data_IF_525671841838
#
_entry.id   IF_525671841838
#
_cell.length_a   1.000
_cell.length_b   1.000
_cell.length_c   1.000
_cell.angle_alpha   90.00
_cell.angle_beta   90.00
_cell.angle_gamma   90.00
#
_symmetry.space_group_name_H-M   'P 1'
#
loop_
_entity.id
_entity.type
_entity.pdbx_description
1 polymer ?
#
# COMPACT_ATOMS: atom_id res chain seq x y z
N UNK A 1 -18.70 1.60 20.41
CA UNK A 1 -17.95 0.15 19.43
C UNK A 1 -16.47 0.49 19.03
N UNK A 2 -15.70 -0.53 19.85
CA UNK A 2 -14.19 0.02 19.50
C UNK A 2 -14.24 -0.76 17.91
N UNK A 3 -13.81 -0.15 16.93
CA UNK A 3 -13.43 -0.11 15.57
C UNK A 3 -12.12 -0.85 15.31
N UNK A 4 -12.65 -2.25 15.19
CA UNK A 4 -11.23 -3.38 15.44
C UNK A 4 -10.81 -3.31 14.03
N UNK A 5 -10.79 -2.93 13.34
CA UNK A 5 -9.68 -2.90 12.15
C UNK A 5 -8.51 -2.26 11.89
N UNK A 6 -7.81 -1.40 12.70
CA UNK A 6 -6.61 -0.52 13.18
C UNK A 6 -5.88 -1.60 13.62
N UNK A 7 -5.26 -2.48 12.45
CA UNK A 7 -4.03 -3.29 12.72
C UNK A 7 -2.21 -2.35 12.80
N UNK A 8 -2.04 -2.66 14.11
CA UNK A 8 -0.95 -1.84 14.25
C UNK A 8 0.16 -2.74 14.04
N UNK A 9 1.37 -2.60 13.51
CA UNK A 9 2.75 -3.34 13.67
C UNK A 9 3.64 -3.07 14.26
N UNK A 10 4.98 -3.63 14.54
CA UNK A 10 6.30 -3.50 15.61
C UNK A 10 7.06 -3.54 14.20
N UNK A 11 7.41 -2.83 13.07
CA UNK A 11 7.94 -3.22 12.01
C UNK A 11 9.81 -3.16 12.78
N UNK A 12 10.68 -4.26 12.26
CA UNK A 12 11.72 -3.77 12.35
C UNK A 12 12.64 -3.00 11.59
N UNK A 13 13.71 -2.35 12.25
CA UNK A 13 14.71 -1.51 11.08
C UNK A 13 14.85 -2.07 9.78
N UNK A 14 14.51 -3.12 9.55
CA UNK A 14 15.16 -3.25 8.08
C UNK A 14 13.96 -3.48 6.96
N UNK A 15 12.40 -3.81 8.02
CA UNK A 15 11.33 -4.33 7.18
C UNK A 15 11.07 -2.75 6.43
N UNK A 16 11.64 -1.58 7.11
CA UNK A 16 11.56 -0.02 6.64
C UNK A 16 12.39 0.26 5.71
N UNK A 17 13.37 -0.40 5.15
CA UNK A 17 14.42 -0.03 4.04
C UNK A 17 13.99 -0.52 2.77
N UNK A 18 13.66 0.16 1.88
CA UNK A 18 13.03 -0.37 0.71
C UNK A 18 14.82 -0.02 -0.19
N UNK A 19 15.21 -1.56 -0.44
CA UNK A 19 15.85 -2.06 -1.14
C UNK A 19 15.98 -2.26 -2.89
N UNK A 20 16.77 -2.23 -3.91
CA UNK A 20 16.74 -2.25 -5.00
C UNK A 20 18.10 -1.93 -5.81
N UNK A 21 18.34 -2.73 -6.96
CA UNK A 21 19.43 -2.70 -7.73
C UNK A 21 19.13 -2.47 -9.52
N UNK A 22 20.22 -0.91 -9.76
CA UNK A 22 20.15 -0.93 -10.95
C UNK A 22 21.53 -0.57 -11.78
N UNK A 23 21.22 -0.93 -12.95
CA UNK A 23 22.70 -0.72 -13.90
C UNK A 23 22.23 1.12 -14.19
N UNK A 24 23.02 1.65 -13.83
CA UNK A 24 22.98 3.20 -14.46
C UNK A 24 24.40 3.47 -15.60
N UNK A 25 23.82 4.05 -16.65
CA UNK A 25 24.36 4.12 -17.94
C UNK A 25 26.15 5.15 -17.86
N UNK A 26 25.58 6.15 -17.13
CA UNK A 26 26.61 7.20 -16.37
C UNK A 26 28.09 6.62 -15.49
N UNK A 27 29.19 6.75 -16.35
CA UNK A 27 30.53 5.96 -15.61
C UNK A 27 30.98 6.73 -14.46
N UNK A 28 30.44 8.23 -14.85
CA UNK A 28 31.31 9.46 -13.50
C UNK A 28 30.30 9.94 -12.74
N UNK A 29 30.47 9.21 -11.58
CA UNK A 29 30.08 9.26 -10.47
C UNK A 29 29.36 10.81 -10.33
N UNK A 30 30.46 11.86 -10.03
CA UNK A 30 30.17 13.27 -10.06
C UNK A 30 28.99 13.71 -10.86
N UNK A 31 29.41 13.18 -11.85
CA UNK A 31 27.87 13.08 -12.67
C UNK A 31 26.56 12.69 -12.51
N UNK A 32 26.55 11.52 -11.88
CA UNK A 32 25.37 11.26 -11.25
C UNK A 32 24.86 11.74 -10.17
N UNK A 33 25.45 12.63 -9.78
CA UNK A 33 25.82 13.19 -8.35
C UNK A 33 24.58 14.18 -8.42
N UNK A 34 25.42 15.11 -9.34
CA UNK A 34 25.38 16.12 -9.51
C UNK A 34 23.56 16.49 -10.46
N UNK A 35 23.19 14.88 -11.32
CA UNK A 35 21.87 14.67 -11.82
C UNK A 35 21.10 14.79 -10.85
N UNK A 36 20.94 14.03 -9.58
CA UNK A 36 20.32 13.64 -8.92
C UNK A 36 20.11 15.25 -8.10
N UNK A 37 20.98 15.91 -7.53
CA UNK A 37 20.89 17.10 -6.99
C UNK A 37 20.04 18.50 -7.72
N UNK A 38 20.37 18.55 -9.05
CA UNK A 38 19.43 18.91 -10.48
C UNK A 38 18.19 18.69 -9.84
N UNK A 39 17.72 17.47 -10.01
CA UNK A 39 16.26 16.74 -9.89
C UNK A 39 15.62 17.17 -8.21
N UNK A 40 16.72 17.31 -7.21
CA UNK A 40 16.02 17.36 -5.52
C UNK A 40 16.72 18.56 -4.93
N UNK A 41 16.35 19.94 -6.06
CA UNK A 41 16.82 20.68 -4.99
C UNK A 41 16.67 21.31 -3.55
N UNK A 42 15.62 20.94 -2.88
CA UNK A 42 14.99 20.69 -1.42
C UNK A 42 15.79 19.29 -0.58
N UNK A 43 16.91 18.39 -1.16
CA UNK A 43 17.57 17.67 -0.65
C UNK A 43 19.01 18.52 -0.40
N UNK A 44 19.37 17.77 0.95
CA UNK A 44 20.66 17.81 1.26
C UNK A 44 21.64 16.45 0.52
N UNK A 45 22.75 17.07 -0.17
CA UNK A 45 24.02 15.76 -0.40
C UNK A 45 24.63 15.74 1.32
N UNK A 46 24.98 14.70 2.13
CA UNK A 46 25.23 14.57 3.33
C UNK A 46 26.79 14.37 2.92
N UNK A 47 27.05 13.50 2.20
CA UNK A 47 28.45 13.04 2.53
C UNK A 47 28.94 12.49 1.32
N UNK A 48 30.13 12.14 0.93
CA UNK A 48 30.97 11.36 0.20
C UNK A 48 31.78 10.86 1.23
N UNK A 49 31.90 9.28 1.38
CA UNK A 49 33.11 8.57 2.09
C UNK A 49 33.97 8.30 1.47
N UNK A 50 35.07 9.07 1.57
CA UNK A 50 36.42 8.57 1.07
C UNK A 50 36.95 7.47 1.57
N UNK A 51 37.05 6.12 0.92
CA UNK A 51 37.53 5.09 1.07
C UNK A 51 37.16 3.78 0.59
N UNK A 52 37.08 2.51 0.57
CA UNK A 52 36.67 0.84 -0.08
C UNK A 52 35.17 1.24 -0.83
N UNK A 53 34.57 2.10 -0.33
CA UNK A 53 33.18 2.14 -1.26
C UNK A 53 32.43 3.68 -1.06
N UNK A 54 32.40 3.95 -1.99
CA UNK A 54 31.98 5.49 -2.41
C UNK A 54 30.42 5.64 -2.64
N UNK A 55 29.79 5.84 -1.74
CA UNK A 55 28.69 6.50 -1.77
C UNK A 55 28.18 7.38 -1.33
N UNK A 56 26.91 7.47 -2.06
CA UNK A 56 26.18 9.25 -1.33
C UNK A 56 25.53 9.03 -0.73
N UNK A 57 24.13 10.23 0.14
CA UNK A 57 23.38 10.27 0.71
C UNK A 57 22.21 11.26 1.03
N UNK A 58 21.30 11.22 -0.04
CA UNK A 58 20.64 12.72 0.22
C UNK A 58 19.59 12.45 1.44
N UNK A 59 19.28 13.36 1.94
CA UNK A 59 18.15 13.93 2.51
C UNK A 59 17.45 15.08 2.62
N UNK A 60 15.98 15.34 2.54
CA UNK A 60 15.11 16.30 2.43
C UNK A 60 15.46 17.08 3.43
N UNK A 61 15.22 18.38 3.60
CA UNK A 61 15.92 19.40 4.47
C UNK A 61 14.66 20.16 5.20
N UNK A 62 14.56 19.31 6.25
CA UNK A 62 13.41 19.95 7.05
C UNK A 62 14.31 20.62 8.12
N UNK A 63 13.40 21.58 8.63
CA UNK A 63 14.43 22.31 9.79
C UNK A 63 13.62 21.96 10.97
N UNK A 64 12.38 21.18 10.61
CA UNK A 64 11.80 20.14 12.03
C UNK A 64 13.01 19.08 12.33
N UNK A 65 13.90 18.23 11.30
CA UNK A 65 14.47 17.68 11.53
C UNK A 65 15.58 17.73 12.18
N UNK A 66 16.49 18.81 12.09
CA UNK A 66 17.42 19.76 12.32
C UNK A 66 17.14 19.85 13.94
N UNK A 67 15.94 19.78 13.84
CA UNK A 67 15.75 20.61 16.17
C UNK A 67 15.65 19.09 16.52
N UNK A 68 15.43 18.43 15.78
CA UNK A 68 14.92 16.46 16.26
C UNK A 68 16.52 16.10 16.98
N UNK A 69 17.65 16.40 15.92
CA UNK A 69 18.80 16.11 16.48
C UNK A 69 19.73 16.65 16.83
N UNK A 70 18.83 18.03 17.84
CA UNK A 70 19.79 19.33 18.33
C UNK A 70 19.00 18.92 19.70
N UNK A 71 18.10 18.12 20.03
CA UNK A 71 17.51 17.94 21.42
C UNK A 71 17.56 17.33 22.22
N UNK A 72 19.13 17.81 23.01
CA UNK A 72 20.00 17.20 24.04
C UNK A 72 19.35 17.87 25.35
N UNK A 73 18.82 17.20 26.17
CA UNK A 73 18.25 17.81 27.69
C UNK A 73 19.59 16.93 28.84
N UNK A 74 19.25 17.49 29.93
CA UNK A 74 20.08 16.97 31.10
C UNK A 74 18.88 15.87 31.99
N UNK A 75 17.89 16.11 31.50
CA UNK A 75 16.69 14.77 31.80
C UNK A 75 16.69 13.83 30.80
N UNK A 76 17.09 12.64 30.47
CA UNK A 76 16.75 12.23 29.08
C UNK A 76 15.26 11.59 29.36
N UNK A 77 14.35 11.21 29.86
CA UNK A 77 12.86 11.40 30.09
C UNK A 77 12.32 12.50 29.62
N UNK A 78 12.64 13.24 30.06
CA UNK A 78 12.30 15.08 29.48
C UNK A 78 12.31 15.08 28.16
N UNK A 79 13.58 14.55 27.63
CA UNK A 79 14.48 14.64 26.34
C UNK A 79 13.27 13.49 24.95
N UNK A 80 12.86 12.74 25.87
CA UNK A 80 12.53 11.57 25.26
C UNK A 80 11.06 12.27 24.88
N UNK A 81 10.06 12.01 25.94
CA UNK A 81 8.66 12.82 25.87
C UNK A 81 8.73 13.98 24.94
N UNK A 82 9.61 15.01 25.08
CA UNK A 82 9.82 15.97 23.71
C UNK A 82 9.72 15.53 22.50
N UNK A 83 10.88 14.56 22.04
CA UNK A 83 11.09 13.43 21.00
C UNK A 83 9.73 13.21 20.37
N UNK A 84 9.25 12.25 21.43
CA UNK A 84 7.58 12.10 21.17
C UNK A 84 6.42 12.90 20.36
N UNK A 85 6.65 13.95 21.04
CA UNK A 85 5.62 15.09 20.86
C UNK A 85 5.94 15.59 19.38
N UNK A 86 7.53 15.76 19.20
CA UNK A 86 7.71 16.60 17.70
C UNK A 86 7.77 15.21 16.65
N UNK A 87 7.57 14.09 16.49
CA UNK A 87 7.76 13.01 16.32
C UNK A 87 6.31 12.91 15.58
N UNK A 88 5.03 13.33 16.76
CA UNK A 88 3.83 12.70 16.73
C UNK A 88 3.19 14.11 15.62
N UNK A 89 3.69 14.87 16.45
CA UNK A 89 3.47 16.42 15.26
C UNK A 89 3.30 16.35 14.15
N UNK A 90 5.05 15.80 13.90
CA UNK A 90 5.64 15.59 12.46
C UNK A 90 4.73 14.67 11.66
N UNK A 91 4.26 13.42 12.00
CA UNK A 91 3.72 12.10 11.40
C UNK A 91 1.89 12.71 11.51
N UNK A 92 1.99 13.38 12.28
CA UNK A 92 0.11 13.86 11.94
C UNK A 92 -0.19 15.08 10.90
N UNK A 93 1.11 15.86 10.74
CA UNK A 93 0.77 17.24 10.03
C UNK A 93 1.25 16.77 8.82
N UNK A 94 2.13 16.16 8.64
CA UNK A 94 2.97 15.69 7.28
C UNK A 94 2.74 14.75 6.44
N UNK A 95 1.36 13.79 6.74
CA UNK A 95 0.94 12.99 6.32
C UNK A 95 1.40 12.80 4.41
N UNK A 96 1.58 13.92 3.87
CA UNK A 96 2.07 14.41 2.48
C UNK A 96 3.59 14.52 2.54
N UNK A 97 4.54 13.96 2.16
CA UNK A 97 6.14 14.17 2.47
C UNK A 97 7.22 14.24 3.71
N UNK A 98 6.63 12.90 3.89
CA UNK A 98 7.65 12.28 4.77
C UNK A 98 9.18 12.25 4.59
N UNK A 99 10.21 13.28 5.58
CA UNK A 99 11.76 13.26 5.22
C UNK A 99 11.80 11.86 4.78
N UNK A 100 13.03 11.53 3.71
CA UNK A 100 12.97 10.34 3.12
C UNK A 100 14.57 10.70 3.46
N UNK A 101 15.47 9.60 3.26
CA UNK A 101 16.37 9.38 3.21
C UNK A 101 17.12 8.28 2.28
N UNK A 102 18.02 8.69 0.93
CA UNK A 102 18.27 8.06 -0.49
C UNK A 102 19.63 7.91 -0.48
N UNK A 103 20.14 6.63 -0.32
CA UNK A 103 21.47 6.31 -0.69
C UNK A 103 21.79 5.75 -1.81
N UNK A 104 22.55 5.63 -2.24
CA UNK A 104 23.42 4.79 -4.01
C UNK A 104 24.40 4.12 -3.33
N UNK A 105 24.70 2.91 -3.54
CA UNK A 105 25.75 2.52 -3.29
C UNK A 105 26.14 1.49 -4.41
N UNK A 106 27.67 1.76 -5.15
CA UNK A 106 28.11 1.37 -6.16
C UNK A 106 28.46 -0.55 -5.61
N UNK A 107 28.24 -1.23 -6.82
CA UNK A 107 28.40 -2.90 -6.47
C UNK A 107 29.73 -3.02 -7.54
N UNK A 108 29.08 -2.84 -8.55
CA UNK A 108 29.96 -3.05 -9.87
C UNK A 108 29.95 -2.28 -11.03
N UNK A 109 31.38 -1.63 -11.60
CA UNK A 109 31.77 -1.22 -12.41
C UNK A 109 31.45 -2.40 -13.71
N UNK A 110 31.11 -1.74 -15.07
CA UNK A 110 31.31 -2.17 -16.19
C UNK A 110 31.19 -1.12 -17.67
N UNK A 111 32.00 -2.11 -18.60
CA UNK A 111 32.17 -1.23 -19.91
C UNK A 111 30.97 -0.29 -20.42
N UNK A 112 29.81 0.11 -19.71
CA UNK A 112 29.01 0.47 -20.56
C UNK A 112 27.98 1.48 -19.26
N UNK A 113 28.66 1.18 -18.06
CA UNK A 113 27.42 1.63 -16.77
C UNK A 113 28.11 1.12 -15.38
N UNK A 114 27.66 1.27 -14.27
CA UNK A 114 27.74 0.69 -13.61
C UNK A 114 26.12 0.23 -12.49
N UNK A 115 26.51 -0.70 -11.86
CA UNK A 115 25.37 -1.26 -10.48
C UNK A 115 25.43 -0.56 -10.02
N UNK A 116 24.48 -0.28 -8.86
CA UNK A 116 24.64 0.29 -7.77
C UNK A 116 23.28 -0.47 -7.16
N UNK A 117 23.62 -0.45 -5.77
CA UNK A 117 22.25 -0.71 -4.81
C UNK A 117 21.96 0.61 -4.05
N UNK A 118 20.30 0.47 -4.01
CA UNK A 118 19.83 1.94 -3.76
C UNK A 118 18.65 1.35 -2.66
N UNK A 119 19.39 2.48 -1.99
CA UNK A 119 18.01 2.40 -0.47
C UNK A 119 17.38 3.66 -0.38
N UNK A 120 16.59 3.21 0.28
CA UNK A 120 15.67 4.36 0.24
C UNK A 120 14.55 4.26 1.87
N UNK A 121 15.27 5.33 2.85
CA UNK A 121 14.26 5.22 4.34
C UNK A 121 13.49 6.50 4.54
N UNK A 122 12.38 5.52 5.13
CA UNK A 122 11.40 7.19 5.79
C UNK A 122 11.96 7.22 7.00
N UNK A 123 12.76 7.98 7.17
CA UNK A 123 13.50 8.42 7.84
C UNK A 123 12.64 8.32 9.60
N UNK A 124 11.07 8.98 9.53
CA UNK A 124 10.57 8.98 10.49
C UNK A 124 10.32 7.46 11.29
N UNK A 125 10.15 7.05 10.53
CA UNK A 125 9.64 5.61 10.77
C UNK A 125 10.79 4.98 11.76
N UNK A 126 12.03 5.22 10.64
CA UNK A 126 13.20 4.32 10.97
C UNK A 126 13.66 4.86 12.47
N UNK A 127 13.50 6.25 12.33
CA UNK A 127 13.95 7.31 13.65
C UNK A 127 13.07 6.41 15.15
N UNK A 128 11.70 6.48 14.93
CA UNK A 128 11.08 5.92 15.95
C UNK A 128 11.29 4.45 16.57
N UNK A 129 11.05 3.68 15.27
CA UNK A 129 11.30 2.51 15.23
C UNK A 129 12.69 2.34 16.15
N UNK A 130 13.82 2.85 16.21
CA UNK A 130 15.09 2.72 16.36
C UNK A 130 15.18 3.08 17.59
N UNK A 131 14.70 4.44 18.16
CA UNK A 131 14.98 4.95 19.42
C UNK A 131 13.69 4.82 20.72
N UNK A 132 12.43 4.15 20.18
CA UNK A 132 11.26 3.76 21.00
C UNK A 132 10.70 2.61 20.76
N UNK A 133 10.52 2.01 19.82
CA UNK A 133 10.24 0.53 19.37
C UNK A 133 8.69 0.14 19.57
N UNK A 134 8.01 1.69 18.90
CA UNK A 134 6.98 2.07 19.08
C UNK A 134 5.66 0.89 17.88
N UNK A 135 4.75 0.49 18.18
CA UNK A 135 4.00 0.38 17.30
C UNK A 135 3.48 1.19 16.32
N UNK A 136 3.47 1.50 14.51
CA UNK A 136 2.80 2.03 13.91
C UNK A 136 1.35 1.67 13.26
N UNK A 137 0.55 2.28 12.80
CA UNK A 137 -0.53 2.00 11.62
C UNK A 137 0.27 1.33 10.76
N UNK A 138 -0.19 0.47 10.46
CA UNK A 138 0.10 -0.82 9.55
C UNK A 138 0.16 0.06 8.03
N UNK A 139 -1.22 0.86 7.57
CA UNK A 139 -1.13 1.76 6.63
C UNK A 139 -0.21 2.76 6.44
N UNK A 140 0.52 3.29 7.36
CA UNK A 140 0.90 4.43 7.66
C UNK A 140 2.46 3.93 7.13
N UNK A 141 2.90 2.43 7.45
CA UNK A 141 3.68 1.87 7.19
C UNK A 141 4.12 1.84 5.85
N UNK A 142 2.91 1.56 5.22
CA UNK A 142 2.67 0.99 3.81
C UNK A 142 2.85 1.78 2.66
N UNK A 143 1.91 3.09 3.12
CA UNK A 143 2.36 4.20 2.43
C UNK A 143 3.47 5.09 2.37
N UNK A 144 4.68 4.90 3.37
CA UNK A 144 5.73 5.23 3.26
C UNK A 144 6.76 4.72 2.54
N UNK A 145 6.46 3.40 2.41
CA UNK A 145 7.13 2.34 1.56
C UNK A 145 6.72 2.77 0.22
N UNK A 146 5.44 2.57 -0.34
CA UNK A 146 5.27 3.27 -1.51
C UNK A 146 5.69 4.83 -1.93
N UNK A 147 6.03 5.32 -0.95
CA UNK A 147 6.32 6.42 -1.41
C UNK A 147 8.07 6.32 -1.71
N UNK A 148 8.60 5.64 -0.91
CA UNK A 148 9.98 5.26 -1.47
C UNK A 148 10.26 4.93 -2.22
N UNK A 149 9.19 3.72 -3.07
CA UNK A 149 9.62 2.91 -4.42
C UNK A 149 9.53 4.32 -5.05
N UNK A 150 8.16 5.08 -4.94
CA UNK A 150 8.14 5.74 -6.17
C UNK A 150 9.29 6.91 -6.00
N UNK A 151 9.98 7.27 -5.46
CA UNK A 151 10.85 7.93 -5.22
C UNK A 151 12.07 7.51 -5.85
N UNK A 152 12.41 5.93 -5.56
CA UNK A 152 13.45 5.51 -5.94
C UNK A 152 13.31 4.93 -7.57
N UNK A 153 11.96 4.80 -8.31
CA UNK A 153 11.63 4.63 -9.59
C UNK A 153 11.92 6.25 -10.71
N UNK A 154 11.27 7.43 -9.66
CA UNK A 154 11.37 8.55 -10.23
C UNK A 154 13.09 9.06 -10.42
N UNK A 155 14.12 8.70 -9.27
CA UNK A 155 15.31 9.51 -9.42
C UNK A 155 15.91 8.24 -10.64
N UNK A 156 15.98 6.77 -10.17
CA UNK A 156 17.06 6.12 -11.25
C UNK A 156 16.35 5.74 -12.50
N UNK A 157 14.66 5.57 -12.47
CA UNK A 157 14.79 5.21 -14.05
C UNK A 157 14.35 6.68 -14.80
N UNK A 158 13.39 7.82 -14.00
CA UNK A 158 13.21 9.07 -14.65
C UNK A 158 14.62 10.00 -14.89
N UNK A 159 15.75 10.25 -14.03
CA UNK A 159 16.26 11.02 -13.98
C UNK A 159 17.88 10.54 -14.95
N UNK A 160 18.57 9.68 -13.75
CA UNK A 160 19.29 8.79 -14.20
C UNK A 160 19.21 7.64 -15.78
N UNK A 161 18.11 7.72 -15.55
CA UNK A 161 17.72 6.12 -17.06
C UNK A 161 18.08 4.79 -17.09
N UNK A 162 18.34 4.74 -15.69
CA UNK A 162 18.90 3.50 -15.24
C UNK A 162 18.01 2.49 -15.71
N UNK A 163 18.76 1.26 -16.02
CA UNK A 163 17.63 -0.16 -16.06
C UNK A 163 17.91 -0.73 -15.05
N UNK A 164 16.27 -1.26 -14.71
CA UNK A 164 16.08 -1.55 -13.29
C UNK A 164 16.52 -3.28 -13.40
N UNK A 165 17.32 -3.55 -12.42
CA UNK A 165 18.07 -5.07 -11.91
C UNK A 165 17.30 -5.83 -11.32
N UNK A 166 16.98 -5.51 -10.18
CA UNK A 166 16.06 -6.07 -9.12
C UNK A 166 15.03 -4.71 -8.65
N UNK A 167 13.60 -5.37 -8.10
CA UNK A 167 12.93 -3.87 -8.32
C UNK A 167 12.82 -3.80 -6.44
N UNK A 168 12.38 -2.07 -6.36
CA UNK A 168 12.39 -1.59 -5.16
C UNK A 168 11.66 -2.34 -3.97
N UNK A 169 12.21 -2.77 -2.93
CA UNK A 169 11.36 -4.22 -1.74
C UNK A 169 11.92 -3.62 -0.73
N UNK A 170 10.99 -4.68 0.20
CA UNK A 170 11.69 -4.07 1.74
C UNK A 170 12.01 -5.82 2.26
N UNK A 171 12.97 -5.87 3.45
CA UNK A 171 13.28 -6.76 3.80
C UNK A 171 13.16 -6.94 5.28
N UNK A 172 12.71 -7.78 6.07
CA UNK A 172 11.68 -9.11 5.51
C UNK A 172 10.49 -8.10 5.42
N UNK A 173 10.36 -8.81 4.06
CA UNK A 173 8.63 -8.70 3.21
C UNK A 173 8.08 -9.14 3.93
N UNK A 174 7.30 -8.07 4.98
CA UNK A 174 6.40 -8.94 5.61
C UNK A 174 5.15 -8.79 4.83
N UNK A 175 5.03 -10.51 4.82
CA UNK A 175 4.32 -10.85 4.21
C UNK A 175 2.29 -10.93 4.07
N UNK A 176 2.41 -9.52 3.93
CA UNK A 176 0.70 -9.51 3.60
C UNK A 176 0.57 -9.21 1.87
N UNK A 177 1.47 -9.55 1.30
CA UNK A 177 1.45 -9.97 -0.27
C UNK A 177 1.51 -11.56 -0.62
N UNK A 178 2.16 -12.18 0.52
CA UNK A 178 1.70 -13.80 0.95
C UNK A 178 -0.21 -14.09 1.07
N UNK A 179 0.05 -13.74 2.15
CA UNK A 179 -1.49 -13.82 2.62
C UNK A 179 -2.67 -13.29 1.89
N UNK A 180 -2.35 -12.25 1.44
CA UNK A 180 -3.63 -11.71 0.07
C UNK A 180 -3.12 -12.26 -0.91
N UNK A 181 -2.30 -12.80 -1.64
CA UNK A 181 -1.76 -13.98 -2.61
C UNK A 181 -2.40 -15.00 -2.30
N UNK A 182 -2.56 -15.94 -1.28
CA UNK A 182 -3.07 -17.01 -0.92
C UNK A 182 -5.05 -16.96 -0.98
N UNK A 183 -5.20 -15.42 -0.61
CA UNK A 183 -6.81 -15.08 -0.23
C UNK A 183 -7.18 -14.87 -1.79
N UNK A 184 -6.25 -13.95 -2.55
CA UNK A 184 -6.57 -13.73 -4.12
C UNK A 184 -7.12 -14.90 -3.97
N UNK A 185 -6.04 -15.87 -4.93
CA UNK A 185 -5.61 -17.24 -5.20
C UNK A 185 -6.69 -17.84 -4.88
N UNK A 186 -7.11 -18.37 -3.56
CA UNK A 186 -8.85 -18.37 -2.79
C UNK A 186 -9.75 -18.15 -3.60
N UNK A 187 -9.84 -17.01 -3.74
CA UNK A 187 -11.27 -16.02 -4.63
C UNK A 187 -11.07 -16.46 -5.94
N UNK A 188 -9.73 -16.37 -6.65
CA UNK A 188 -9.80 -16.93 -7.61
C UNK A 188 -10.49 -18.38 -8.19
N UNK A 189 -10.19 -19.05 -7.58
CA UNK A 189 -10.66 -20.56 -7.18
C UNK A 189 -12.24 -20.87 -7.20
N UNK A 190 -12.71 -19.76 -6.22
CA UNK A 190 -14.05 -19.92 -5.93
C UNK A 190 -14.61 -19.13 -6.89
N UNK A 191 -14.35 -18.18 -7.95
CA UNK A 191 -15.20 -17.22 -8.98
C UNK A 191 -15.12 -18.67 -9.39
N UNK A 192 -14.28 -18.93 -10.08
CA UNK A 192 -14.07 -20.15 -11.34
C UNK A 192 -15.18 -21.08 -11.23
N UNK A 193 -15.28 -21.67 -10.07
CA UNK A 193 -16.34 -22.48 -9.50
C UNK A 193 -17.57 -22.38 -9.65
N UNK A 194 -17.72 -20.84 -9.22
CA UNK A 194 -19.07 -20.34 -9.33
C UNK A 194 -19.69 -19.67 -10.53
N UNK A 195 -19.04 -19.52 -11.56
CA UNK A 195 -18.97 -18.85 -12.69
C UNK A 195 -19.40 -19.91 -13.76
N UNK A 196 -19.62 -21.07 -13.24
CA UNK A 196 -19.42 -22.20 -14.31
C UNK A 196 -21.35 -22.04 -14.95
N UNK A 197 -21.98 -22.02 -13.95
CA UNK A 197 -23.44 -21.49 -14.47
C UNK A 197 -24.16 -20.03 -14.45
N UNK A 198 -22.62 -19.01 -14.82
CA UNK A 198 -23.42 -17.84 -14.70
C UNK A 198 -22.52 -17.31 -16.47
N UNK A 199 -22.59 -16.02 -16.36
CA UNK A 199 -22.08 -15.38 -17.81
C UNK A 199 -21.21 -14.64 -17.20
N UNK A 200 -20.03 -15.56 -18.58
CA UNK A 200 -18.49 -14.99 -18.62
C UNK A 200 -18.00 -13.56 -18.36
N UNK A 201 -18.90 -12.59 -18.06
CA UNK A 201 -18.79 -10.97 -17.91
C UNK A 201 -18.33 -11.04 -16.11
N UNK A 202 -19.30 -12.16 -15.16
CA UNK A 202 -19.04 -11.85 -13.59
C UNK A 202 -17.33 -12.63 -13.85
N UNK A 203 -16.55 -13.23 -14.35
CA UNK A 203 -15.08 -13.66 -14.48
C UNK A 203 -14.68 -12.94 -14.58
N UNK A 204 -14.97 -12.22 -15.77
CA UNK A 204 -14.07 -11.07 -16.73
C UNK A 204 -13.64 -9.96 -15.58
N UNK A 205 -15.05 -9.70 -14.75
CA UNK A 205 -15.15 -8.03 -13.82
C UNK A 205 -13.98 -8.80 -12.91
N UNK A 206 -14.15 -9.83 -12.50
CA UNK A 206 -13.47 -9.93 -10.66
C UNK A 206 -12.42 -10.51 -11.22
N UNK A 207 -11.63 -11.14 -11.98
CA UNK A 207 -10.96 -10.78 -12.24
C UNK A 207 -9.76 -10.10 -12.53
N UNK A 208 -10.38 -8.91 -13.36
CA UNK A 208 -10.35 -7.88 -13.92
C UNK A 208 -9.82 -7.10 -12.08
N UNK A 209 -10.85 -6.93 -11.57
CA UNK A 209 -10.49 -6.54 -9.89
C UNK A 209 -9.38 -7.08 -9.49
N UNK A 210 -9.35 -8.43 -9.08
CA UNK A 210 -8.09 -9.48 -8.90
C UNK A 210 -6.48 -8.42 -9.43
N UNK A 211 -6.53 -8.54 -10.58
CA UNK A 211 -5.40 -7.66 -11.53
C UNK A 211 -5.29 -6.78 -10.84
N UNK A 212 -6.24 -5.77 -10.81
CA UNK A 212 -5.78 -4.05 -10.54
C UNK A 212 -5.30 -4.47 -8.66
N UNK A 213 -6.25 -5.09 -7.76
CA UNK A 213 -5.35 -5.30 -6.71
C UNK A 213 -4.12 -5.57 -6.85
N UNK A 214 -4.06 -6.70 -7.69
CA UNK A 214 -2.19 -7.17 -7.22
C UNK A 214 -1.60 -5.52 -7.38
N UNK A 215 -1.68 -4.97 -8.45
CA UNK A 215 -1.02 -3.85 -8.73
C UNK A 215 -0.90 -2.45 -7.77
N UNK A 216 -1.47 -3.02 -6.73
CA UNK A 216 -1.78 -1.75 -6.47
C UNK A 216 -2.67 -0.68 -6.35
N UNK A 217 -4.05 -0.71 -7.19
CA UNK A 217 -4.55 0.07 -7.92
C UNK A 217 -5.81 -0.13 -6.73
N UNK A 218 -5.76 -0.36 -5.95
CA UNK A 218 -7.21 -0.46 -4.81
C UNK A 218 -8.41 -0.11 -4.75
N UNK A 219 -8.17 1.42 -5.83
CA UNK A 219 -9.54 2.29 -5.97
C UNK A 219 -10.63 1.62 -7.27
N UNK A 220 -9.19 1.01 -8.17
CA UNK A 220 -9.93 0.49 -8.78
C UNK A 220 -10.30 -1.30 -9.31
N UNK A 221 -9.67 -1.53 -8.55
CA UNK A 221 -10.44 -3.10 -7.89
C UNK A 221 -11.79 -2.78 -7.33
N UNK A 222 -11.80 -2.22 -5.98
CA UNK A 222 -13.22 -1.47 -5.46
C UNK A 222 -14.50 -0.93 -6.25
N UNK A 223 -13.73 -0.27 -6.90
CA UNK A 223 -14.88 0.58 -8.34
C UNK A 223 -15.61 -1.05 -8.87
N UNK A 224 -14.66 -1.90 -9.95
CA UNK A 224 -14.75 -2.51 -10.38
C UNK A 224 -15.65 -4.35 -9.97
N UNK A 225 -15.35 -4.09 -8.31
CA UNK A 225 -16.07 -5.14 -7.93
C UNK A 225 -17.73 -4.33 -7.63
N UNK A 226 -17.80 -2.98 -7.07
CA UNK A 226 -18.59 -2.62 -6.52
C UNK A 226 -19.58 -2.71 -7.47
N UNK A 227 -19.70 -2.40 -8.82
CA UNK A 227 -20.39 -2.30 -10.00
C UNK A 227 -21.01 -3.96 -10.05
N UNK A 228 -20.11 -5.09 -9.58
CA UNK A 228 -20.55 -6.31 -9.61
C UNK A 228 -21.40 -6.50 -8.71
N UNK A 229 -21.10 -5.55 -7.36
CA UNK A 229 -22.06 -6.21 -6.14
C UNK A 229 -24.01 -5.95 -6.89
N UNK A 230 -23.05 -4.36 -7.25
CA UNK A 230 -24.46 -3.88 -7.67
C UNK A 230 -25.47 -4.66 -8.86
N UNK A 231 -24.61 -4.91 -9.91
CA UNK A 231 -25.02 -5.70 -10.91
C UNK A 231 -26.06 -7.00 -10.07
N UNK A 232 -25.51 -7.56 -9.22
CA UNK A 232 -25.86 -8.66 -9.27
C UNK A 232 -27.32 -8.49 -8.13
N UNK A 233 -26.92 -7.65 -6.91
CA UNK A 233 -28.29 -7.07 -6.45
C UNK A 233 -29.26 -6.55 -7.50
N UNK A 234 -29.28 -6.10 -8.68
CA UNK A 234 -29.97 -5.38 -9.29
C UNK A 234 -31.18 -6.41 -10.20
N UNK A 235 -30.53 -7.22 -9.96
CA UNK A 235 -30.91 -8.85 -10.75
C UNK A 235 -31.97 -9.88 -9.46
N UNK A 236 -32.06 -9.49 -8.40
CA UNK A 236 -33.23 -9.98 -7.15
C UNK A 236 -34.15 -8.81 -7.20
N UNK A 237 -35.27 -9.60 -7.00
CA UNK A 237 -36.64 -9.27 -6.96
C UNK A 237 -36.94 -8.38 -5.63
N UNK A 238 -37.28 -7.08 -5.65
CA UNK A 238 -37.41 -6.09 -4.46
C UNK A 238 -36.51 -4.97 -4.58
N UNK A 239 -37.29 -3.74 -4.22
CA UNK A 239 -36.79 -2.40 -4.51
C UNK A 239 -36.00 -2.22 -3.63
N UNK A 240 -35.73 -2.34 -2.42
CA UNK A 240 -34.98 -2.27 -1.03
C UNK A 240 -34.14 -3.51 -0.87
N UNK A 241 -32.85 -3.12 -0.25
CA UNK A 241 -31.54 -4.60 0.14
C UNK A 241 -32.83 -5.25 1.26
N UNK A 242 -33.43 -4.87 2.09
CA UNK A 242 -34.74 -5.38 2.78
C UNK A 242 -35.70 -6.54 1.84
N UNK A 243 -36.09 -5.50 1.14
CA UNK A 243 -36.94 -6.73 0.06
C UNK A 243 -36.67 -8.08 -0.53
N UNK A 244 -35.39 -7.64 -1.07
CA UNK A 244 -34.43 -8.26 -2.23
C UNK A 244 -34.15 -9.62 -0.90
N UNK A 245 -33.95 -9.52 0.45
CA UNK A 245 -33.15 -10.34 1.23
C UNK A 245 -34.43 -11.18 1.72
N UNK A 246 -35.65 -10.13 2.03
CA UNK A 246 -36.67 -11.14 1.77
C UNK A 246 -37.12 -12.20 0.68
N UNK A 247 -37.27 -11.85 -0.75
CA UNK A 247 -37.04 -12.59 -1.57
C UNK A 247 -36.02 -14.03 -1.65
N UNK A 248 -35.31 -13.83 -1.47
CA UNK A 248 -34.28 -14.74 -1.17
C UNK A 248 -34.43 -15.32 -0.51
N UNK A 249 -34.92 -15.30 0.76
CA UNK A 249 -35.15 -15.83 2.23
C UNK A 249 -36.77 -17.02 1.32
N UNK A 250 -37.89 -16.28 0.80
CA UNK A 250 -39.30 -16.83 0.76
C UNK A 250 -38.57 -17.80 -0.20
N UNK A 251 -37.39 -17.77 -1.17
CA UNK A 251 -37.48 -18.79 -2.23
C UNK A 251 -36.24 -19.63 -1.68
N UNK A 252 -35.92 -20.01 -0.50
CA UNK A 252 -35.33 -20.72 0.07
C UNK A 252 -33.86 -20.53 -0.09
N UNK A 253 -33.46 -19.90 -0.97
CA UNK A 253 -31.79 -19.44 -1.33
C UNK A 253 -31.44 -19.42 -0.27
N UNK A 254 -31.29 -18.07 0.64
CA UNK A 254 -31.37 -18.30 2.03
C UNK A 254 -31.87 -18.46 3.20
N UNK A 255 -31.03 -18.90 4.24
CA UNK A 255 -32.04 -19.49 5.69
C UNK A 255 -32.94 -18.10 6.16
N UNK A 256 -33.91 -18.04 6.72
CA UNK A 256 -34.61 -17.30 7.11
C UNK A 256 -33.69 -16.58 8.75
N UNK A 257 -33.36 -17.77 9.38
CA UNK A 257 -32.59 -17.22 10.67
C UNK A 257 -31.25 -16.77 10.81
N UNK A 258 -30.22 -16.28 9.59
CA UNK A 258 -29.35 -15.67 9.18
C UNK A 258 -29.07 -14.66 9.29
N UNK A 259 -29.18 -13.91 10.60
CA UNK A 259 -28.74 -12.77 10.55
C UNK A 259 -27.41 -12.20 10.12
N UNK A 260 -26.81 -12.86 9.88
CA UNK A 260 -25.12 -12.51 9.40
C UNK A 260 -25.05 -12.57 8.14
N UNK A 261 -26.08 -13.21 7.00
CA UNK A 261 -25.98 -12.81 5.86
C UNK A 261 -26.67 -11.79 5.46
N UNK A 262 -27.84 -11.38 5.97
CA UNK A 262 -28.70 -10.02 6.12
C UNK A 262 -27.28 -9.45 6.07
N UNK A 263 -27.06 -8.66 7.72
CA UNK A 263 -26.15 -8.01 7.73
C UNK A 263 -25.08 -7.70 6.33
N UNK A 264 -24.42 -8.68 6.21
CA UNK A 264 -23.47 -8.64 5.36
C UNK A 264 -24.01 -8.10 3.69
N UNK A 265 -25.13 -8.88 3.11
CA UNK A 265 -25.73 -8.21 2.06
C UNK A 265 -25.80 -6.46 1.73
N UNK A 266 -26.67 -6.28 2.99
CA UNK A 266 -27.03 -4.40 3.23
C UNK A 266 -25.31 -3.92 3.31
N UNK A 267 -24.37 -4.60 4.42
CA UNK A 267 -23.12 -4.22 4.19
C UNK A 267 -22.29 -3.98 3.12
N UNK A 268 -22.46 -4.69 2.25
CA UNK A 268 -21.97 -4.90 0.46
C UNK A 268 -22.44 -3.78 -0.22
N UNK A 269 -24.03 -3.78 -0.03
CA UNK A 269 -24.89 -3.12 -1.13
C UNK A 269 -24.39 -1.47 -0.75
N UNK A 270 -24.46 -1.25 1.17
CA UNK A 270 -23.93 0.28 1.19
C UNK A 270 -22.86 0.59 0.35
N UNK A 271 -21.69 -0.28 0.83
CA UNK A 271 -20.34 -0.17 0.31
C UNK A 271 -19.93 0.11 -0.93
N UNK A 272 -20.57 -0.80 -1.99
CA UNK A 272 -20.62 -0.75 -3.10
C UNK A 272 -21.32 0.93 -3.85
N UNK A 273 -22.30 1.29 -3.15
CA UNK A 273 -22.91 2.38 -3.65
C UNK A 273 -21.84 3.37 -3.15
N UNK A 274 -21.38 3.35 -1.93
CA UNK A 274 -20.51 4.62 -1.21
C UNK A 274 -19.09 4.85 -2.30
N UNK A 275 -18.48 3.52 -2.86
CA UNK A 275 -17.47 3.96 -3.80
C UNK A 275 -17.87 4.02 -5.17
N UNK A 276 -19.01 4.27 -5.81
CA UNK A 276 -19.61 4.13 -7.06
C UNK A 276 -20.40 5.81 -6.89
N UNK A 277 -20.96 6.24 -5.35
CA UNK A 277 -20.84 7.51 -5.18
C UNK A 277 -20.11 8.75 -5.80
N UNK A 278 -20.22 9.67 -6.00
CA UNK A 278 -19.40 11.03 -7.03
C UNK A 278 -19.16 11.52 -5.51
N UNK A 279 -18.33 10.87 -4.90
CA UNK A 279 -17.72 11.68 -3.77
C UNK A 279 -16.14 11.28 -3.90
N UNK A 280 -15.49 12.11 -4.66
CA UNK A 280 -14.11 12.00 -4.68
C UNK A 280 -13.23 12.09 -3.52
N UNK A 281 -13.55 11.95 -2.66
CA UNK A 281 -13.01 12.09 -1.04
C UNK A 281 -13.04 10.60 -0.89
N UNK A 282 -13.57 9.92 -1.72
CA UNK A 282 -13.66 8.34 -0.93
C UNK A 282 -12.41 7.57 -1.84
N UNK A 283 -11.28 6.86 -1.15
CA UNK A 283 -10.35 6.15 -1.53
C UNK A 283 -10.78 4.84 -0.99
N UNK A 284 -10.36 3.32 -2.05
CA UNK A 284 -10.24 2.32 -1.12
C UNK A 284 -8.85 2.26 -0.95
N UNK A 285 -8.80 1.71 0.53
CA UNK A 285 -7.48 0.60 0.77
C UNK A 285 -7.53 -0.53 0.46
N UNK A 286 -6.27 -1.68 0.56
CA UNK A 286 -6.26 -3.15 0.18
C UNK A 286 -7.29 -3.54 1.53
N UNK A 287 -7.42 -3.13 2.33
CA UNK A 287 -8.18 -4.22 2.92
C UNK A 287 -10.15 -3.48 2.81
N UNK A 288 -9.96 -2.43 2.26
CA UNK A 288 -11.72 -2.48 1.89
C UNK A 288 -11.50 -3.03 0.12
N UNK A 289 -10.86 -3.29 -0.47
CA UNK A 289 -10.70 -4.05 -1.68
C UNK A 289 -10.79 -4.90 -1.55
N UNK A 290 -9.80 -5.86 -0.84
CA UNK A 290 -10.39 -6.86 -0.41
C UNK A 290 -11.37 -7.89 0.52
N UNK A 291 -11.82 -6.88 1.56
CA UNK A 291 -13.36 -7.11 1.73
C UNK A 291 -14.44 -7.30 0.43
N UNK A 292 -14.26 -6.07 -0.15
CA UNK A 292 -15.24 -6.15 -1.48
C UNK A 292 -15.14 -7.34 -1.93
N UNK A 293 -13.76 -7.38 -2.59
CA UNK A 293 -13.55 -8.64 -3.65
C UNK A 293 -14.39 -9.80 -3.01
N UNK A 294 -14.00 -10.30 -1.32
CA UNK A 294 -14.87 -11.70 -0.83
C UNK A 294 -16.31 -11.13 -0.84
N UNK A 295 -17.03 -10.09 -0.53
CA UNK A 295 -18.47 -9.85 -0.91
C UNK A 295 -18.98 -10.04 -1.70
N UNK A 296 -18.36 -9.60 -3.15
CA UNK A 296 -18.98 -10.26 -4.14
C UNK A 296 -18.82 -11.29 -4.57
N UNK A 297 -17.81 -12.45 -4.49
CA UNK A 297 -17.73 -13.49 -4.36
C UNK A 297 -18.69 -14.65 -3.64
N UNK A 298 -18.99 -13.45 -2.83
CA UNK A 298 -20.27 -14.54 -1.36
C UNK A 298 -21.74 -14.08 -2.54
N UNK A 299 -21.84 -13.02 -2.85
CA UNK A 299 -22.85 -12.63 -3.27
C UNK A 299 -23.24 -13.35 -4.61
N UNK A 300 -22.05 -13.43 -5.70
CA UNK A 300 -22.36 -14.34 -6.42
C UNK A 300 -22.68 -15.45 -6.38
N UNK A 301 -21.73 -16.09 -5.10
CA UNK A 301 -21.87 -17.64 -4.47
C UNK A 301 -23.90 -17.93 -4.54
N UNK A 302 -24.52 -16.82 -4.07
CA UNK A 302 -26.36 -16.44 -3.32
C UNK A 302 -26.61 -16.69 -4.96
N UNK A 303 -26.31 -15.82 -5.90
CA UNK A 303 -26.59 -15.40 -7.53
C UNK A 303 -27.04 -16.91 -8.19
N UNK A 304 -25.65 -17.41 -8.28
CA UNK A 304 -25.61 -18.83 -8.99
C UNK A 304 -26.73 -19.72 -8.38
N UNK A 305 -27.08 -19.75 -7.06
CA UNK A 305 -28.04 -20.89 -6.87
C UNK A 305 -29.58 -20.05 -7.02
N UNK A 306 -29.82 -18.97 -7.51
CA UNK A 306 -31.02 -17.77 -7.69
C UNK A 306 -31.00 -18.38 -9.04
N UNK A 307 -29.94 -18.36 -9.74
CA UNK A 307 -30.40 -18.75 -12.00
C UNK A 307 -30.03 -20.04 -11.93
N UNK A 308 -29.51 -21.41 -10.91
CA UNK A 308 -29.60 -22.82 -11.43
C UNK A 308 -30.40 -23.47 -10.47
#
# INVERSE_FOLDING_TARGET
MVDKTKHFISPDLNSLVVTSRYKIPIKNWDKIIKEIEKALPRWIYLSKRKGVADFFDFQLKLWEYQQLLKLKSKDPKKAFEKKIKLYNRILIEKRRGVPFKFRVLPEQHLSDGIIVKVECIPVMYYLITKEIKREFHEQSVQEAHIECVSLVRRIMKGVLKSQEITSPTVDPFIKRTEINADKLGKLRSEIASVVTKLDVNYEKNLSEAINEYEKGHYLASALITGRVIIYILAQVEGKTDEEKIKFLQDNKIIKRDRKDVKEFIIKASKKARHFLAHDINIFADPSDALGMLGDSVKLLGIFAKLKG
#
